data_IF_313296602243
#
_entry.id   IF_313296602243
#
_cell.length_a   1.000
_cell.length_b   1.000
_cell.length_c   1.000
_cell.angle_alpha   90.00
_cell.angle_beta   90.00
_cell.angle_gamma   90.00
#
_symmetry.space_group_name_H-M   'P 1'
#
loop_
_entity.id
_entity.type
_entity.pdbx_description
1 polymer ?
#
# COMPACT_ATOMS: atom_id res chain seq x y z
N UNK A 1 -24.59 21.29 -5.52
CA UNK A 1 -24.46 21.87 -4.72
C UNK A 1 -24.59 23.56 -5.76
N UNK A 2 -25.37 24.54 -4.52
CA UNK A 2 -25.97 25.81 -5.22
C UNK A 2 -23.88 26.77 -5.28
N UNK A 3 -24.25 27.80 -6.66
CA UNK A 3 -23.11 27.83 -7.08
C UNK A 3 -22.42 29.06 -6.36
N UNK A 4 -23.45 29.77 -5.29
CA UNK A 4 -23.06 31.03 -4.36
C UNK A 4 -21.88 30.31 -3.19
N UNK A 5 -22.62 28.92 -2.72
CA UNK A 5 -21.22 28.47 -1.56
C UNK A 5 -20.56 27.75 -2.27
N UNK A 6 -19.60 27.55 -3.27
CA UNK A 6 -19.12 26.89 -4.18
C UNK A 6 -17.47 27.16 -3.62
N UNK A 7 -16.93 28.36 -3.66
CA UNK A 7 -16.22 28.88 -3.30
C UNK A 7 -15.66 28.65 -1.43
N UNK A 8 -16.96 28.83 -1.00
CA UNK A 8 -16.67 28.67 1.03
C UNK A 8 -16.46 27.14 0.64
N UNK A 9 -17.46 26.53 0.16
CA UNK A 9 -17.47 24.68 0.46
C UNK A 9 -16.04 24.33 -0.41
N UNK A 10 -15.23 25.03 -0.92
CA UNK A 10 -13.76 24.21 -1.76
C UNK A 10 -13.03 24.96 -0.50
N UNK A 11 -12.80 25.95 0.02
CA UNK A 11 -12.14 26.10 0.95
C UNK A 11 -11.95 25.83 2.00
N UNK A 12 -13.12 25.08 2.53
CA UNK A 12 -13.17 24.93 4.16
C UNK A 12 -12.84 23.07 3.96
N UNK A 13 -13.27 22.91 2.84
CA UNK A 13 -12.61 21.51 2.40
C UNK A 13 -11.00 21.63 2.16
N UNK A 14 -10.81 22.41 1.56
CA UNK A 14 -8.92 22.48 1.07
C UNK A 14 -8.38 22.36 2.40
N UNK A 15 -8.98 23.72 3.07
CA UNK A 15 -8.36 23.97 4.42
C UNK A 15 -8.38 23.13 5.60
N UNK A 16 -9.82 22.51 5.80
CA UNK A 16 -9.73 22.06 7.60
C UNK A 16 -9.70 19.87 6.87
N UNK A 17 -10.28 19.95 5.58
CA UNK A 17 -10.24 18.29 5.32
C UNK A 17 -8.84 17.75 4.41
N UNK A 18 -8.35 18.50 4.37
CA UNK A 18 -6.75 18.21 3.85
C UNK A 18 -5.81 17.24 4.56
N UNK A 19 -6.50 16.38 4.59
CA UNK A 19 -5.88 14.84 5.65
C UNK A 19 -4.62 14.05 5.21
N UNK A 20 -3.36 15.12 5.09
CA UNK A 20 -2.47 14.55 4.62
C UNK A 20 -1.55 13.23 5.32
N UNK A 21 -2.52 11.94 5.06
CA UNK A 21 -2.35 10.95 5.95
C UNK A 21 -0.71 10.21 6.02
N UNK A 22 -0.29 10.94 4.88
CA UNK A 22 1.18 10.27 4.59
C UNK A 22 2.26 11.36 5.42
N UNK A 23 2.15 12.05 6.49
CA UNK A 23 2.69 13.34 7.23
C UNK A 23 2.78 12.40 8.46
N UNK A 24 1.35 11.98 8.78
CA UNK A 24 1.52 11.32 10.11
C UNK A 24 1.71 9.59 10.26
N UNK A 25 1.72 9.09 9.20
CA UNK A 25 2.52 7.42 8.99
C UNK A 25 3.38 8.26 9.20
N UNK A 26 4.67 8.84 8.54
CA UNK A 26 5.78 9.20 8.92
C UNK A 26 6.62 8.69 9.83
N UNK A 27 5.61 9.92 10.59
CA UNK A 27 5.81 9.96 11.95
C UNK A 27 5.69 9.11 12.85
N UNK A 28 4.94 7.87 12.63
CA UNK A 28 4.52 6.63 13.42
C UNK A 28 5.61 5.58 13.77
N UNK A 29 6.34 5.64 14.38
CA UNK A 29 7.59 4.54 14.81
C UNK A 29 6.55 2.97 15.09
N UNK A 30 5.87 2.74 15.34
CA UNK A 30 4.97 1.53 15.49
C UNK A 30 4.92 0.78 14.48
N UNK A 31 3.90 -0.62 14.58
CA UNK A 31 3.76 -1.48 13.69
C UNK A 31 2.54 -1.11 13.04
N UNK A 32 3.17 -1.13 11.45
CA UNK A 32 1.71 -0.42 10.56
C UNK A 32 1.40 -1.45 9.23
N UNK A 33 0.53 -1.93 8.78
CA UNK A 33 -0.30 -2.69 7.95
C UNK A 33 -1.28 -1.69 6.95
N UNK A 34 -1.03 -1.25 5.88
CA UNK A 34 -2.08 -0.90 4.92
C UNK A 34 -2.85 -1.91 4.45
N UNK A 35 -3.95 -2.04 4.22
CA UNK A 35 -5.16 -2.66 3.94
C UNK A 35 -5.64 -2.04 2.82
N UNK A 36 -5.56 -2.58 1.77
CA UNK A 36 -6.09 -1.93 0.30
C UNK A 36 -7.33 -2.89 -0.03
N UNK A 37 -8.05 -2.19 -0.49
CA UNK A 37 -9.76 -2.79 -1.01
C UNK A 37 -9.04 -2.99 -2.71
N UNK A 38 -8.75 -4.27 -3.23
CA UNK A 38 -9.04 -4.54 -4.74
C UNK A 38 -9.47 -3.91 -5.59
N UNK A 39 -11.04 -3.46 -5.35
CA UNK A 39 -11.70 -2.77 -6.30
C UNK A 39 -12.43 -1.82 -6.21
N UNK A 40 -11.71 -0.73 -5.21
CA UNK A 40 -12.12 0.17 -4.58
C UNK A 40 -12.39 1.25 -5.61
N UNK A 41 -13.81 1.53 -5.98
CA UNK A 41 -13.64 2.84 -6.77
C UNK A 41 -13.32 4.48 -6.80
N UNK A 42 -13.35 4.57 -5.00
CA UNK A 42 -13.35 5.83 -4.80
C UNK A 42 -12.22 6.62 -4.46
N UNK A 43 -11.32 5.68 -4.08
CA UNK A 43 -9.81 6.03 -3.79
C UNK A 43 -8.95 6.20 -5.25
N UNK A 44 -9.32 5.98 -5.91
CA UNK A 44 -8.79 5.69 -7.58
C UNK A 44 -8.93 7.67 -7.94
N UNK A 45 -7.99 8.22 -8.64
CA UNK A 45 -7.83 9.64 -9.03
C UNK A 45 -7.99 9.50 -10.46
N UNK A 46 -8.35 8.90 -11.32
CA UNK A 46 -8.31 8.71 -12.89
C UNK A 46 -9.28 7.91 -13.18
N UNK A 47 -10.54 8.28 -14.06
CA UNK A 47 -11.35 7.44 -14.47
C UNK A 47 -10.96 7.05 -16.32
N UNK A 48 -10.18 5.89 -15.23
CA UNK A 48 -9.78 5.07 -16.46
C UNK A 48 -10.66 3.61 -16.72
N UNK A 49 -10.36 3.49 -18.14
CA UNK A 49 -11.96 2.14 -18.79
C UNK A 49 -11.21 0.89 -18.12
N UNK A 50 -10.11 0.90 -17.73
CA UNK A 50 -9.79 -0.46 -17.80
C UNK A 50 -9.20 -0.85 -16.27
N UNK A 51 -9.56 -2.62 -15.46
CA UNK A 51 -9.23 -2.29 -14.73
C UNK A 51 -7.95 -2.13 -13.87
N UNK A 52 -7.00 -2.51 -14.84
CA UNK A 52 -5.42 -2.33 -14.16
C UNK A 52 -5.21 -0.87 -14.09
N UNK A 53 -5.34 0.35 -15.19
CA UNK A 53 -5.18 1.28 -14.61
C UNK A 53 -5.78 2.41 -13.17
N UNK A 54 -7.51 1.41 -12.89
CA UNK A 54 -8.18 1.95 -12.09
C UNK A 54 -7.27 1.46 -10.69
N UNK A 55 -6.73 0.27 -10.83
CA UNK A 55 -6.02 -0.06 -9.79
C UNK A 55 -4.37 0.49 -9.58
N UNK A 56 -3.77 1.03 -10.42
CA UNK A 56 -2.62 1.57 -10.55
C UNK A 56 -2.48 2.96 -10.05
N UNK A 57 -3.81 3.59 -10.34
CA UNK A 57 -4.52 5.13 -9.22
C UNK A 57 -4.90 5.23 -8.29
N UNK A 58 -4.45 4.11 -7.16
CA UNK A 58 -5.22 3.79 -6.24
C UNK A 58 -4.13 4.47 -5.30
N UNK A 59 -4.75 5.64 -4.35
CA UNK A 59 -4.19 6.28 -3.90
C UNK A 59 -3.16 5.65 -2.26
N UNK A 60 -3.49 4.39 -2.00
CA UNK A 60 -3.09 3.64 -1.10
C UNK A 60 -1.57 2.86 -1.44
N UNK A 61 -1.28 2.90 -3.19
CA UNK A 61 -0.37 2.60 -3.51
C UNK A 61 0.95 3.74 -3.57
N UNK A 62 0.58 4.81 -3.72
CA UNK A 62 1.96 6.28 -3.42
C UNK A 62 1.93 6.30 -1.84
N UNK A 63 1.08 6.14 -0.71
CA UNK A 63 0.73 5.68 0.53
C UNK A 63 1.89 5.19 0.71
N UNK A 64 2.10 3.73 0.30
CA UNK A 64 2.83 2.78 0.54
C UNK A 64 4.76 2.95 0.17
N UNK A 65 4.66 3.77 -0.98
CA UNK A 65 6.10 4.10 -1.98
C UNK A 65 6.07 5.15 -1.14
N UNK A 66 5.73 6.39 -0.61
CA UNK A 66 5.96 7.24 0.66
C UNK A 66 6.19 6.72 1.84
N UNK A 67 5.72 6.30 2.44
CA UNK A 67 6.21 5.30 3.49
C UNK A 67 7.51 4.67 3.94
N UNK A 68 7.44 3.58 2.62
CA UNK A 68 8.92 2.89 2.54
C UNK A 68 10.16 3.69 2.48
N UNK A 69 10.00 4.40 1.86
CA UNK A 69 11.32 5.99 1.15
C UNK A 69 11.57 6.49 2.50
N UNK A 70 10.79 6.67 3.37
CA UNK A 70 10.81 7.56 4.96
C UNK A 70 11.04 6.65 5.88
N UNK A 71 10.42 5.23 6.44
CA UNK A 71 10.68 4.42 6.92
C UNK A 71 12.35 3.93 6.83
N UNK A 72 12.82 3.49 5.46
CA UNK A 72 13.89 2.51 5.46
C UNK A 72 14.44 3.73 4.49
N UNK A 73 15.51 4.57 4.77
CA UNK A 73 16.31 5.30 4.02
C UNK A 73 17.29 4.67 3.36
N UNK A 74 17.18 5.30 1.93
CA UNK A 74 17.98 4.02 1.03
C UNK A 74 17.99 2.92 0.22
N UNK A 75 16.60 2.47 0.55
CA UNK A 75 16.07 1.43 -0.12
C UNK A 75 14.83 1.51 -1.31
N UNK A 76 15.12 2.74 -1.13
CA UNK A 76 14.11 3.39 -2.93
C UNK A 76 15.35 4.52 -3.36
N UNK A 77 16.43 4.11 -3.82
CA UNK A 77 17.50 5.17 -4.33
C UNK A 77 17.02 5.17 -5.68
N UNK A 78 17.01 4.61 -6.06
CA UNK A 78 16.87 4.93 -8.18
C UNK A 78 15.04 4.88 -7.96
N UNK A 79 14.61 5.65 -9.45
CA UNK A 79 13.36 5.50 -10.10
C UNK A 79 13.34 4.04 -10.26
N UNK A 80 13.69 2.83 -10.56
CA UNK A 80 13.97 1.66 -10.96
C UNK A 80 13.46 0.85 -9.50
N UNK A 81 13.81 1.51 -8.26
CA UNK A 81 13.04 0.66 -7.30
C UNK A 81 12.01 1.38 -6.70
N UNK A 82 11.18 2.17 -6.83
CA UNK A 82 9.78 2.46 -7.16
C UNK A 82 9.20 1.91 -8.21
N UNK A 83 9.81 1.76 -8.79
CA UNK A 83 8.89 1.38 -10.40
C UNK A 83 8.74 -0.37 -9.87
N UNK A 84 9.51 -0.64 -9.27
CA UNK A 84 9.45 -2.34 -8.74
C UNK A 84 8.50 -1.63 -7.95
N UNK A 85 8.25 -1.56 -6.74
CA UNK A 85 7.14 -1.50 -5.96
C UNK A 85 5.80 -1.46 -6.66
N UNK A 86 6.05 -0.19 -7.72
CA UNK A 86 4.64 -0.09 -8.71
C UNK A 86 4.27 -1.21 -9.42
N UNK A 87 5.29 -2.17 -10.20
CA UNK A 87 4.54 -3.02 -10.48
C UNK A 87 4.73 -4.27 -9.60
N UNK A 88 5.09 -4.22 -8.15
CA UNK A 88 4.69 -5.50 -7.33
C UNK A 88 3.13 -5.26 -7.64
N UNK A 89 2.91 -3.76 -6.94
CA UNK A 89 1.04 -3.56 -6.76
C UNK A 89 0.32 -3.25 -7.48
N UNK A 90 0.99 -3.84 -9.28
CA UNK A 90 -0.79 -4.08 -10.04
C UNK A 90 -0.75 -5.68 -10.09
N UNK A 91 0.15 -6.48 -9.51
CA UNK A 91 -0.02 -8.34 -9.89
C UNK A 91 -1.33 -8.13 -8.80
N UNK A 92 -1.88 -9.22 -8.70
CA UNK A 92 -3.08 -9.64 -7.95
C UNK A 92 -2.28 -10.75 -6.82
N UNK A 93 -3.09 -10.48 -5.56
CA UNK A 93 -2.50 -11.29 -4.58
C UNK A 93 -2.04 -12.90 -4.63
N UNK A 94 -2.58 -13.43 -5.59
CA UNK A 94 -1.90 -14.86 -5.92
C UNK A 94 -0.69 -14.87 -6.50
N UNK A 95 -0.62 -14.05 -7.62
CA UNK A 95 0.11 -13.63 -8.75
C UNK A 95 1.68 -13.64 -7.77
N UNK A 96 1.51 -12.19 -6.95
CA UNK A 96 2.77 -11.68 -5.89
C UNK A 96 2.86 -13.40 -5.00
N UNK A 97 2.04 -14.10 -4.89
CA UNK A 97 2.96 -15.16 -4.01
C UNK A 97 3.54 -15.96 -4.63
N UNK A 98 3.03 -15.90 -6.06
CA UNK A 98 4.19 -17.37 -6.43
C UNK A 98 5.54 -16.15 -7.18
N UNK A 99 5.37 -15.15 -7.26
CA UNK A 99 6.48 -14.50 -8.11
C UNK A 99 7.71 -14.07 -7.03
N UNK A 100 7.34 -13.74 -6.07
CA UNK A 100 7.76 -12.69 -4.62
C UNK A 100 8.52 -14.13 -3.63
N UNK A 101 9.28 -13.35 -2.94
CA UNK A 101 9.58 -14.35 -1.44
C UNK A 101 9.05 -13.14 -0.13
N UNK A 102 7.85 -14.43 0.31
CA UNK A 102 7.08 -13.95 1.83
C UNK A 102 7.71 -13.85 3.09
N UNK A 103 9.01 -14.55 2.77
CA UNK A 103 10.43 -14.51 3.78
C UNK A 103 10.09 -13.19 4.66
N UNK A 104 10.50 -13.12 5.88
CA UNK A 104 10.44 -11.97 6.49
C UNK A 104 11.52 -11.33 6.24
N UNK A 105 11.51 -9.97 6.23
CA UNK A 105 12.81 -9.03 5.97
C UNK A 105 14.02 -8.51 6.87
N UNK A 106 15.06 -9.40 6.18
CA UNK A 106 16.66 -9.28 6.89
C UNK A 106 16.93 -7.87 6.36
N UNK A 107 16.89 -6.56 7.44
CA UNK A 107 16.70 -4.98 7.03
C UNK A 107 18.93 -5.71 7.29
N UNK A 108 19.60 -5.08 6.58
CA UNK A 108 20.98 -4.77 6.41
C UNK A 108 21.02 -3.42 7.44
N UNK A 109 21.96 -3.61 8.21
CA UNK A 109 22.32 -2.01 9.30
C UNK A 109 22.11 -0.89 8.10
N UNK A 110 23.05 -1.09 6.89
CA UNK A 110 23.24 0.27 5.87
C UNK A 110 22.30 -0.22 4.60
N UNK A 111 21.30 -0.35 4.59
CA UNK A 111 20.67 -0.23 3.17
C UNK A 111 21.47 0.59 1.66
N UNK A 112 21.96 1.34 2.01
CA UNK A 112 22.84 2.17 0.82
C UNK A 112 23.46 1.25 0.31
N UNK A 113 24.23 0.21 1.13
CA UNK A 113 25.78 -0.35 0.48
C UNK A 113 25.15 -1.48 0.19
N UNK A 114 23.69 -2.38 0.07
CA UNK A 114 22.86 -3.15 -0.40
C UNK A 114 23.45 -3.33 -2.30
N UNK A 115 23.74 -4.41 -2.70
CA UNK A 115 23.50 -4.66 -4.37
C UNK A 115 21.93 -4.46 -4.60
N UNK A 116 21.97 -4.00 -6.03
CA UNK A 116 20.78 -3.81 -6.76
C UNK A 116 19.16 -4.74 -6.27
N UNK A 117 19.91 -6.40 -6.91
CA UNK A 117 19.40 -7.82 -6.79
C UNK A 117 18.94 -7.62 -5.06
N UNK A 118 19.75 -7.28 -4.13
CA UNK A 118 19.44 -7.22 -2.75
C UNK A 118 18.60 -6.56 -2.23
N UNK A 119 18.12 -5.11 -2.80
CA UNK A 119 17.05 -4.36 -2.44
C UNK A 119 15.95 -4.58 -3.21
N UNK A 120 16.19 -5.24 -4.35
CA UNK A 120 14.47 -5.68 -4.63
C UNK A 120 13.75 -6.90 -3.81
N UNK A 121 14.57 -7.79 -4.11
CA UNK A 121 14.04 -8.81 -2.51
C UNK A 121 13.49 -7.87 -1.74
N UNK A 122 14.30 -7.14 -0.89
CA UNK A 122 13.82 -6.10 0.49
C UNK A 122 12.78 -5.52 0.06
N UNK A 123 12.53 -4.99 -0.88
CA UNK A 123 11.44 -4.25 -1.51
C UNK A 123 10.18 -5.46 -1.20
N UNK A 124 10.05 -6.49 -2.13
CA UNK A 124 9.04 -7.12 -2.16
C UNK A 124 8.60 -7.46 -0.83
N UNK A 125 9.79 -8.20 0.50
CA UNK A 125 9.71 -8.29 1.44
C UNK A 125 8.74 -7.49 2.19
N UNK A 126 9.34 -6.01 2.36
CA UNK A 126 8.56 -5.60 2.89
C UNK A 126 7.13 -4.95 2.29
N UNK A 127 7.00 -5.02 1.25
CA UNK A 127 5.51 -4.29 0.86
C UNK A 127 4.56 -5.65 1.28
N UNK A 128 4.85 -7.12 1.17
CA UNK A 128 4.50 -8.40 1.96
C UNK A 128 4.29 -8.05 3.48
N UNK A 129 5.31 -7.39 3.96
CA UNK A 129 5.11 -6.97 5.44
C UNK A 129 4.06 -5.87 5.55
N UNK A 130 3.82 -4.75 4.80
CA UNK A 130 3.02 -3.79 5.24
C UNK A 130 1.99 -3.71 4.31
N UNK A 131 1.70 -4.53 3.58
CA UNK A 131 0.36 -3.58 2.61
C UNK A 131 -0.21 -5.50 2.21
N UNK A 132 -1.33 -5.49 2.35
CA UNK A 132 -2.19 -6.87 2.03
C UNK A 132 -3.29 -6.01 1.41
N UNK A 133 -3.65 -6.96 0.48
CA UNK A 133 -5.16 -6.65 -0.68
C UNK A 133 -6.23 -7.35 0.02
N UNK A 134 -7.47 -6.68 0.02
CA UNK A 134 -8.40 -7.25 0.35
C UNK A 134 -9.69 -7.02 -0.71
N UNK A 135 -10.10 -8.54 -0.82
CA UNK A 135 -10.89 -8.71 -2.45
C UNK A 135 -12.23 -8.14 -1.68
N UNK A 136 -12.79 -6.46 -2.08
CA UNK A 136 -13.82 -6.33 -2.05
C UNK A 136 -14.13 -4.54 -2.73
N UNK A 137 -14.58 -4.52 -2.43
CA UNK A 137 -15.44 -2.92 -3.21
C UNK A 137 -16.15 -2.07 -2.22
N UNK A 138 -16.20 -0.61 -2.60
CA UNK A 138 -15.99 0.38 -1.28
C UNK A 138 -17.23 0.05 -0.26
N UNK A 139 -18.05 -0.74 -0.29
CA UNK A 139 -19.89 -1.17 0.67
C UNK A 139 -19.42 -2.03 1.47
N UNK A 140 -18.39 -3.12 1.33
CA UNK A 140 -17.97 -4.31 1.96
C UNK A 140 -17.18 -3.96 3.06
N UNK A 141 -17.87 -4.24 4.15
CA UNK A 141 -17.63 -4.64 5.42
C UNK A 141 -16.04 -5.17 5.51
N UNK A 142 -15.35 -4.27 6.28
CA UNK A 142 -13.94 -5.08 6.50
C UNK A 142 -14.08 -6.20 7.82
N UNK A 143 -13.47 -7.53 7.66
CA UNK A 143 -13.53 -8.44 8.37
C UNK A 143 -12.73 -8.35 9.64
N UNK A 144 -13.29 -8.31 11.06
CA UNK A 144 -12.97 -8.07 12.24
C UNK A 144 -11.15 -8.94 12.37
N UNK A 145 -10.47 -9.59 11.95
CA UNK A 145 -9.58 -10.15 11.62
C UNK A 145 -8.48 -9.34 11.26
N UNK A 146 -9.00 -8.17 10.73
CA UNK A 146 -8.03 -7.26 10.31
C UNK A 146 -7.62 -5.94 10.69
N UNK A 147 -8.29 -6.06 12.13
CA UNK A 147 -8.13 -5.43 13.04
C UNK A 147 -7.07 -5.55 14.28
N UNK A 148 -6.62 -6.53 14.14
CA UNK A 148 -5.20 -6.77 14.84
C UNK A 148 -4.49 -6.27 14.55
N UNK A 149 -3.49 -5.64 16.25
CA UNK A 149 -2.53 -5.12 15.62
C UNK A 149 -0.93 -5.92 15.06
N UNK A 150 -0.63 -5.41 14.12
CA UNK A 150 0.30 -5.87 13.06
C UNK A 150 1.71 -6.44 13.81
N UNK A 151 1.49 -7.58 14.17
CA UNK A 151 2.57 -8.38 14.85
C UNK A 151 3.78 -8.62 13.99
N UNK A 152 5.04 -8.99 14.07
CA UNK A 152 5.80 -9.44 13.27
C UNK A 152 5.14 -10.48 12.77
N UNK A 153 4.81 -11.10 11.30
CA UNK A 153 4.58 -12.01 10.94
C UNK A 153 3.31 -12.52 10.69
N UNK A 154 3.01 -13.26 9.26
CA UNK A 154 2.28 -14.63 8.57
C UNK A 154 0.63 -13.44 8.33
N UNK A 155 -0.04 -13.71 7.42
CA UNK A 155 -1.35 -13.50 6.96
C UNK A 155 -1.33 -14.24 5.60
N UNK A 156 -0.58 -14.77 5.17
CA UNK A 156 -0.91 -14.94 3.74
C UNK A 156 -1.12 -16.89 4.43
N UNK A 157 -0.89 -17.85 5.15
CA UNK A 157 -1.44 -18.63 4.88
C UNK A 157 -2.99 -19.20 5.38
N UNK A 158 -3.43 -18.43 6.65
CA UNK A 158 -4.90 -18.20 6.87
C UNK A 158 -5.98 -17.94 5.97
N UNK A 159 -5.50 -17.25 5.07
CA UNK A 159 -6.71 -16.60 3.56
C UNK A 159 -6.73 -17.20 2.59
N UNK A 160 -6.22 -18.77 2.39
CA UNK A 160 -6.29 -19.41 1.59
C UNK A 160 -7.45 -20.96 1.94
N UNK A 161 -7.35 -21.09 3.60
CA UNK A 161 -7.90 -21.67 4.42
C UNK A 161 -9.52 -21.54 4.19
N UNK A 162 -9.91 -20.43 4.25
CA UNK A 162 -11.66 -20.50 4.32
C UNK A 162 -11.78 -20.56 3.49
N UNK A 163 -11.19 -19.88 1.78
CA UNK A 163 -11.83 -20.54 0.48
C UNK A 163 -12.07 -21.75 0.24
N UNK A 164 -12.24 -22.57 0.77
CA UNK A 164 -12.32 -23.99 0.48
C UNK A 164 -13.50 -24.96 1.69
N UNK A 165 -13.57 -23.83 2.79
CA UNK A 165 -15.03 -24.72 3.90
C UNK A 165 -16.19 -24.15 3.39
#
# INVERSE_FOLDING_TARGET
MPAMMRSLVHYTIRKYFDLSIAKYVHKYSGPLLFIRRWDDEIIITEDLMDATGRRASNRANELLISFLGARYPGLLQKKADEDHVREWLELDPQSRIISFNTSEPKIPKNLMEASQDRRLVLIEQLCNKHFVDFEASHNVPLASLFFNIPAAVVIAEEMVKESKS
#
